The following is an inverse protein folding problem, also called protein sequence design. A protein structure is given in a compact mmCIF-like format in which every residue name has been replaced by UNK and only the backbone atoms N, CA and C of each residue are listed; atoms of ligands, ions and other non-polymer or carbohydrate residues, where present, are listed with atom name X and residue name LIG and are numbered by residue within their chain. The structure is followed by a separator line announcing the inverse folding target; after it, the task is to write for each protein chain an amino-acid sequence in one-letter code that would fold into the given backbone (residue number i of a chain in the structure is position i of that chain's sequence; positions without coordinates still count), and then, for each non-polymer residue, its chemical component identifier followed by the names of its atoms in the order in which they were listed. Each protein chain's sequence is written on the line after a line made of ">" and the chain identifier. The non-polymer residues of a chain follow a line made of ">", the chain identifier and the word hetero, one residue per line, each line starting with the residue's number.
data_IF_801897492486
#
_entry.id   IF_801897492486
#
_cell.length_a   1.000
_cell.length_b   1.000
_cell.length_c   1.000
_cell.angle_alpha   90.00
_cell.angle_beta   90.00
_cell.angle_gamma   90.00
#
_symmetry.space_group_name_H-M   'P 1'
#
loop_
_entity.id
_entity.type
_entity.pdbx_description
1 polymer ?
#
# COMPACT_ATOMS: atom_id res chain seq x y z
N UNK A 1 17.72 18.45 3.13
CA UNK A 1 16.57 16.64 3.29
C UNK A 1 15.95 16.58 2.10
N UNK A 2 16.00 15.90 1.16
CA UNK A 2 14.19 16.16 0.47
C UNK A 2 13.12 15.82 1.15
N UNK A 3 12.23 16.75 0.58
CA UNK A 3 10.89 16.89 0.58
C UNK A 3 10.50 15.41 0.69
N UNK A 4 9.82 14.97 1.51
CA UNK A 4 8.92 13.46 1.34
C UNK A 4 8.01 13.30 0.58
N UNK A 5 7.20 14.57 -0.04
CA UNK A 5 6.17 15.28 -0.85
C UNK A 5 6.91 14.69 -1.84
N UNK A 6 5.99 13.55 -2.95
CA UNK A 6 5.81 13.35 -4.36
C UNK A 6 7.29 12.65 -4.49
N UNK A 7 8.06 11.92 -3.26
CA UNK A 7 9.13 11.38 -3.68
C UNK A 7 9.55 10.05 -4.59
N UNK A 8 8.41 9.32 -4.40
CA UNK A 8 8.25 8.36 -5.28
C UNK A 8 8.34 8.83 -6.79
N UNK A 9 7.69 9.83 -6.95
CA UNK A 9 7.34 10.66 -8.93
C UNK A 9 9.05 10.33 -9.07
N UNK A 10 10.32 10.51 -8.95
CA UNK A 10 11.49 10.81 -8.87
C UNK A 10 12.57 9.53 -8.68
N UNK A 11 11.83 8.23 -8.45
CA UNK A 11 12.57 7.62 -8.39
C UNK A 11 11.76 5.78 -9.59
N UNK A 12 13.29 5.43 -9.88
CA UNK A 12 13.05 4.04 -10.15
C UNK A 12 11.43 2.83 -9.62
N UNK A 13 11.41 3.40 -8.37
CA UNK A 13 9.77 2.68 -7.59
C UNK A 13 8.83 3.05 -8.62
N UNK A 14 8.59 4.40 -9.50
CA UNK A 14 7.58 4.66 -10.00
C UNK A 14 7.72 4.04 -11.63
N UNK A 15 8.48 3.41 -12.00
CA UNK A 15 8.75 2.99 -13.34
C UNK A 15 8.10 1.98 -13.55
N UNK A 16 7.78 1.82 -14.93
CA UNK A 16 6.72 0.42 -15.27
C UNK A 16 7.25 -0.96 -14.79
N UNK A 17 8.82 -1.14 -15.46
CA UNK A 17 9.50 -1.81 -15.45
C UNK A 17 9.55 -2.81 -13.96
N UNK A 18 9.88 -1.68 -12.74
CA UNK A 18 9.15 -2.17 -11.17
C UNK A 18 8.27 -2.02 -10.83
N UNK A 19 7.58 -1.57 -11.32
CA UNK A 19 6.13 -2.23 -11.09
C UNK A 19 5.29 -3.68 -11.59
N UNK A 20 5.84 -3.50 -12.85
CA UNK A 20 5.39 -4.79 -13.14
C UNK A 20 6.14 -5.99 -12.46
N UNK A 21 7.25 -6.04 -12.10
CA UNK A 21 8.18 -7.15 -11.30
C UNK A 21 7.93 -7.61 -10.17
N UNK A 22 7.47 -6.42 -9.59
CA UNK A 22 7.15 -6.11 -8.12
C UNK A 22 5.22 -7.15 -7.92
N UNK A 23 4.64 -6.76 -9.04
CA UNK A 23 3.12 -7.72 -9.58
C UNK A 23 3.55 -8.80 -9.48
N UNK A 24 4.08 -9.16 -10.54
CA UNK A 24 4.38 -10.45 -10.59
C UNK A 24 4.99 -11.16 -9.65
N UNK A 25 6.12 -10.75 -8.86
CA UNK A 25 6.77 -10.80 -7.67
C UNK A 25 5.19 -11.53 -6.62
N UNK A 26 4.20 -10.62 -6.26
CA UNK A 26 3.23 -10.87 -5.86
C UNK A 26 2.24 -11.95 -6.09
N UNK A 27 1.93 -12.18 -6.92
CA UNK A 27 1.21 -12.83 -7.89
C UNK A 27 1.49 -14.24 -7.67
N UNK A 28 2.61 -14.30 -7.55
CA UNK A 28 3.54 -15.72 -7.06
C UNK A 28 3.73 -15.91 -6.04
N UNK A 29 3.04 -15.21 -5.13
CA UNK A 29 3.59 -15.06 -3.47
C UNK A 29 1.96 -15.27 -2.82
N UNK A 30 0.91 -14.61 -3.37
CA UNK A 30 -0.02 -14.46 -2.66
C UNK A 30 -1.31 -15.03 -4.17
N UNK A 31 -2.12 -15.73 -3.67
CA UNK A 31 -3.44 -16.39 -4.50
C UNK A 31 -4.58 -15.13 -4.73
N UNK A 32 -4.97 -14.17 -5.33
CA UNK A 32 -5.49 -13.46 -5.90
C UNK A 32 -6.68 -13.75 -6.40
N UNK A 33 -8.05 -13.44 -5.98
CA UNK A 33 -8.87 -13.73 -6.20
C UNK A 33 -9.97 -12.41 -6.20
N UNK A 34 -11.44 -12.49 -7.01
CA UNK A 34 -11.91 -11.38 -6.85
C UNK A 34 -12.92 -10.11 -5.41
N UNK A 35 -12.30 -11.43 -4.70
CA UNK A 35 -12.86 -11.11 -2.84
C UNK A 35 -11.92 -10.26 -2.30
N UNK A 36 -10.16 -10.54 -3.12
CA UNK A 36 -8.96 -10.44 -2.14
C UNK A 36 -9.08 -8.67 -1.40
N UNK A 37 -8.91 -8.63 -0.61
CA UNK A 37 -9.20 -6.98 0.48
C UNK A 37 -7.45 -7.18 0.13
N UNK A 38 -6.80 -5.67 0.13
CA UNK A 38 -6.01 -5.07 0.06
C UNK A 38 -5.55 -3.92 0.61
N UNK A 39 -4.44 -3.95 1.45
CA UNK A 39 -4.04 -2.39 1.69
C UNK A 39 -2.65 -1.73 1.82
N UNK A 40 -2.78 -0.92 1.47
CA UNK A 40 -0.89 -0.64 1.02
C UNK A 40 -1.40 0.61 1.63
N UNK A 41 0.05 0.31 3.20
CA UNK A 41 0.88 1.57 3.91
C UNK A 41 1.82 1.73 3.16
N UNK A 42 1.43 3.07 2.52
CA UNK A 42 2.43 4.03 2.20
C UNK A 42 2.74 4.22 1.24
N UNK A 43 1.41 4.28 0.50
CA UNK A 43 1.44 3.56 -0.95
C UNK A 43 1.53 4.86 -2.17
N UNK A 44 2.51 5.89 -1.33
CA UNK A 44 2.71 7.04 -2.64
C UNK A 44 1.43 6.94 -3.53
N UNK A 45 2.00 6.73 -4.31
CA UNK A 45 0.87 7.41 -5.11
C UNK A 45 -0.59 6.10 -5.68
N UNK A 46 -0.07 4.99 -5.55
CA UNK A 46 -0.70 3.77 -5.66
C UNK A 46 -0.66 3.30 -6.90
N UNK A 47 0.61 3.36 -7.02
CA UNK A 47 0.85 2.47 -8.25
C UNK A 47 0.85 1.02 -8.89
N UNK A 48 1.15 0.66 -7.35
CA UNK A 48 1.06 -0.71 -7.23
C UNK A 48 -0.02 -1.43 -6.96
N UNK A 49 -0.81 -0.72 -6.37
CA UNK A 49 -2.49 -1.58 -6.26
C UNK A 49 -3.29 -1.15 -7.43
N UNK A 50 -2.92 0.12 -7.78
CA UNK A 50 -3.72 0.83 -9.18
C UNK A 50 -3.32 -0.34 -10.09
N UNK A 51 -2.05 -0.77 -10.38
CA UNK A 51 -1.78 -2.25 -11.10
C UNK A 51 -2.84 -3.46 -11.26
N UNK A 52 -2.34 -3.81 -9.99
CA UNK A 52 -3.46 -4.84 -9.59
C UNK A 52 -4.61 -5.09 -9.82
N UNK A 53 -5.46 -4.12 -9.64
CA UNK A 53 -6.89 -3.75 -9.24
C UNK A 53 -7.39 -3.60 -11.34
N UNK A 54 -6.25 -2.85 -12.13
CA UNK A 54 -6.69 -3.38 -13.30
C UNK A 54 -6.58 -4.97 -13.99
N UNK A 55 -5.34 -5.49 -13.15
CA UNK A 55 -5.46 -6.56 -13.84
C UNK A 55 -6.47 -7.85 -13.11
N UNK A 56 -6.27 -7.16 -12.04
CA UNK A 56 -7.31 -8.76 -11.03
C UNK A 56 -8.87 -7.87 -11.13
N UNK A 57 -9.37 -6.88 -10.93
CA UNK A 57 -10.51 -6.44 -11.20
C UNK A 57 -11.00 -7.28 -9.75
N UNK A 58 -10.48 -6.33 -8.60
CA UNK A 58 -10.99 -7.06 -7.46
C UNK A 58 -12.39 -6.25 -7.19
N UNK A 59 -13.43 -6.93 -6.78
CA UNK A 59 -14.58 -6.87 -6.05
C UNK A 59 -14.61 -5.21 -5.26
N UNK A 60 -13.57 -5.85 -4.39
CA UNK A 60 -13.75 -3.80 -3.73
C UNK A 60 -12.55 -3.34 -3.99
N UNK A 61 -12.42 -2.10 -4.00
CA UNK A 61 -11.00 -1.56 -4.51
C UNK A 61 -10.17 -1.37 -3.55
N UNK A 62 -8.88 -1.98 -3.86
CA UNK A 62 -7.64 -1.66 -2.58
C UNK A 62 -7.74 -0.48 -1.82
N UNK A 63 -7.44 -0.33 -0.62
CA UNK A 63 -7.19 0.88 -0.13
C UNK A 63 -5.38 0.87 -0.26
N UNK A 64 -5.47 2.75 -0.16
CA UNK A 64 -4.31 3.12 -0.06
C UNK A 64 -4.03 3.83 0.96
N UNK A 65 -3.25 4.30 1.72
CA UNK A 65 -2.85 5.13 2.81
C UNK A 65 -1.89 5.78 2.75
N UNK A 66 -1.47 7.02 3.45
CA UNK A 66 -0.22 7.64 3.30
C UNK A 66 -0.58 8.67 3.81
N UNK A 67 0.21 9.16 4.36
CA UNK A 67 0.49 10.65 5.60
C UNK A 67 0.44 11.82 4.38
N UNK A 68 0.75 11.47 3.25
CA UNK A 68 0.92 12.95 1.84
C UNK A 68 0.10 12.56 1.21
N UNK A 69 -0.77 13.23 0.58
CA UNK A 69 -1.81 12.73 -0.52
C UNK A 69 -0.49 13.45 -1.85
N UNK A 70 0.34 12.56 -2.47
CA UNK A 70 0.76 13.00 -3.69
C UNK A 70 -0.01 13.37 -5.00
N UNK A 71 0.90 14.43 -5.83
CA UNK A 71 -0.42 14.11 -7.14
C UNK A 71 -0.45 13.27 -7.97
N UNK A 72 -1.59 13.37 -8.79
CA UNK A 72 -1.29 11.79 -9.60
C UNK A 72 -1.85 10.74 -8.94
N UNK A 73 -2.48 10.68 -7.45
CA UNK A 73 -2.77 9.57 -7.18
C UNK A 73 -4.02 9.14 -8.09
N UNK A 74 -4.17 6.97 -8.22
CA UNK A 74 -4.89 6.42 -9.47
C UNK A 74 -6.28 6.96 -8.43
N UNK A 75 -6.99 7.15 -9.14
CA UNK A 75 -8.61 6.88 -9.12
C UNK A 75 -9.15 5.27 -8.74
N UNK A 76 -8.58 4.45 -9.27
CA UNK A 76 -9.22 3.40 -9.06
C UNK A 76 -8.84 2.34 -7.90
N UNK A 77 -8.11 2.86 -7.47
CA UNK A 77 -7.90 2.94 -5.19
C UNK A 77 -8.66 3.60 -4.85
N UNK A 78 -8.88 3.49 -3.46
CA UNK A 78 -9.43 4.22 -2.65
C UNK A 78 -8.38 4.78 -1.52
N UNK A 79 -8.17 6.09 -1.68
CA UNK A 79 -7.16 7.06 -0.89
C UNK A 79 -7.07 7.52 0.41
N UNK A 80 -6.61 7.06 1.75
CA UNK A 80 -7.11 7.84 2.36
C UNK A 80 -5.65 8.59 3.31
N UNK A 81 -5.95 9.75 3.61
CA UNK A 81 -4.77 10.24 4.27
C UNK A 81 -4.36 9.97 5.74
N UNK A 82 -3.76 9.25 6.22
CA UNK A 82 -3.82 8.29 7.35
C UNK A 82 -2.55 7.91 7.55
N UNK A 83 -1.77 7.90 8.60
CA UNK A 83 -0.84 6.69 9.29
C UNK A 83 -1.60 5.68 8.94
N UNK A 84 -0.90 4.25 8.84
CA UNK A 84 -1.22 2.79 8.89
C UNK A 84 -1.39 2.56 10.09
N UNK A 85 -0.77 2.75 11.30
CA UNK A 85 -1.17 2.33 12.88
C UNK A 85 -2.17 2.98 13.46
N UNK A 86 -2.55 3.96 12.92
CA UNK A 86 -4.11 4.85 13.09
C UNK A 86 -4.97 4.44 12.45
N UNK A 87 -5.04 3.80 11.61
CA UNK A 87 -6.18 3.60 10.45
C UNK A 87 -6.92 2.14 10.76
N UNK A 88 -5.19 1.16 11.31
CA UNK A 88 -5.74 -0.17 11.63
C UNK A 88 -6.25 -0.40 13.22
N UNK A 89 -6.26 0.62 13.88
CA UNK A 89 -6.66 0.83 15.00
C UNK A 89 -8.38 1.08 14.62
N UNK A 90 -8.75 2.05 14.36
CA UNK A 90 -9.47 2.77 14.57
C UNK A 90 -10.85 1.72 13.49
N UNK A 91 -10.44 1.09 12.42
CA UNK A 91 -10.89 -0.31 11.57
C UNK A 91 -10.98 -1.59 11.72
N UNK A 92 -11.52 -2.25 12.30
CA UNK A 92 -11.60 -3.31 13.06
C UNK A 92 -11.86 -4.34 11.67
N UNK A 93 -11.37 -4.19 10.56
CA UNK A 93 -11.51 -4.57 8.57
C UNK A 93 -10.31 -5.78 9.19
N UNK A 94 -10.84 -7.19 8.28
CA UNK A 94 -9.67 -8.09 8.34
C UNK A 94 -9.03 -7.48 6.50
N UNK A 95 -7.93 -8.18 6.04
CA UNK A 95 -7.58 -7.90 5.09
C UNK A 95 -6.50 -9.62 4.30
N UNK A 96 -6.44 -9.30 2.72
CA UNK A 96 -5.61 -10.38 2.41
C UNK A 96 -4.61 -10.22 2.10
N UNK A 97 -4.21 -8.77 1.98
CA UNK A 97 -2.84 -8.74 1.97
C UNK A 97 -2.32 -7.44 2.63
N UNK A 98 -1.42 -7.17 3.29
CA UNK A 98 -1.10 -5.73 3.55
C UNK A 98 0.23 -5.08 3.17
N UNK A 99 0.30 -4.49 2.32
CA UNK A 99 1.66 -3.84 1.64
C UNK A 99 2.01 -2.87 3.12
N UNK A 100 3.70 -3.06 3.01
CA UNK A 100 4.53 -1.94 3.68
C UNK A 100 5.40 -1.65 3.39
N UNK A 101 5.73 -1.95 1.98
CA UNK A 101 6.94 -1.50 1.20
C UNK A 101 7.22 0.08 1.30
N UNK A 102 8.83 0.22 1.32
CA UNK A 102 9.22 1.54 1.19
C UNK A 102 8.67 2.75 2.59
N UNK A 103 8.35 1.81 3.42
CA UNK A 103 7.68 2.90 4.63
C UNK A 103 8.55 2.09 5.75
N UNK A 104 9.14 1.33 5.98
CA UNK A 104 9.61 0.87 7.24
C UNK A 104 10.29 1.46 7.65
N UNK A 105 11.30 2.02 7.44
CA UNK A 105 12.14 2.95 7.49
C UNK A 105 11.98 4.52 8.11
N UNK A 106 10.93 4.77 7.86
CA UNK A 106 10.26 6.10 8.38
C UNK A 106 9.92 5.98 9.89
N UNK A 107 10.06 4.43 10.26
CA UNK A 107 9.54 4.23 11.68
C UNK A 107 10.87 3.63 12.84
N UNK A 108 10.45 4.39 14.27
CA UNK A 108 11.25 4.08 15.20
C UNK A 108 11.05 2.77 15.16
N UNK A 109 12.01 1.72 16.10
CA UNK A 109 11.91 0.18 16.13
C UNK A 109 10.39 0.19 17.29
N UNK A 110 10.12 0.83 18.00
CA UNK A 110 9.09 0.84 18.28
C UNK A 110 7.41 0.74 17.94
N UNK A 111 7.67 1.92 16.81
CA UNK A 111 6.51 2.31 16.12
C UNK A 111 6.27 1.47 15.72
N UNK A 112 7.39 1.02 14.60
CA UNK A 112 7.35 -0.51 13.59
C UNK A 112 7.32 -1.51 14.31
N UNK A 113 7.53 -2.46 15.39
CA UNK A 113 7.12 -3.23 16.12
C UNK A 113 5.61 -3.19 16.00
N UNK A 114 4.66 -2.13 16.68
CA UNK A 114 3.23 -1.69 17.03
C UNK A 114 2.52 -2.05 15.85
N UNK A 115 3.03 -1.23 14.54
CA UNK A 115 2.52 -0.91 13.75
C UNK A 115 2.24 -2.47 12.83
N UNK A 116 3.31 -3.64 13.00
CA UNK A 116 3.45 -5.14 12.37
C UNK A 116 2.67 -5.88 13.24
N UNK A 117 2.79 -5.33 14.78
CA UNK A 117 1.76 -6.19 15.54
C UNK A 117 0.35 -6.11 15.47
N UNK A 118 -0.26 -4.91 14.72
CA UNK A 118 -1.79 -4.39 14.39
C UNK A 118 -1.93 -5.38 13.39
N UNK A 119 -1.06 -5.23 12.29
CA UNK A 119 -1.45 -4.81 10.84
C UNK A 119 -1.25 -7.07 10.92
N UNK A 120 -0.62 -7.83 11.78
CA UNK A 120 -1.13 -8.84 11.96
C UNK A 120 -2.74 -9.34 12.46
N UNK A 121 -3.11 -8.65 13.52
CA UNK A 121 -4.36 -8.80 13.91
C UNK A 121 -5.35 -8.65 12.85
N UNK A 122 -5.14 -8.01 11.96
CA UNK A 122 -6.19 -7.80 10.85
C UNK A 122 -5.63 -8.67 9.38
N UNK A 123 -5.08 -9.54 9.52
CA UNK A 123 -4.65 -10.77 8.57
C UNK A 123 -6.15 -11.76 8.77
#
# INVERSE_FOLDING_TARGET
>A
MKKLKNWDNQTWLSSKNYIHQFNKFLSKRARFNKNTKILDIGCGRANIISNLQKRQKFKEKPIGLDIIKNKGIKKNIIFKKIDGYNYLKRKNEKYDLILLKQTIHFFSPSKLKALLDIAKKRL
#
